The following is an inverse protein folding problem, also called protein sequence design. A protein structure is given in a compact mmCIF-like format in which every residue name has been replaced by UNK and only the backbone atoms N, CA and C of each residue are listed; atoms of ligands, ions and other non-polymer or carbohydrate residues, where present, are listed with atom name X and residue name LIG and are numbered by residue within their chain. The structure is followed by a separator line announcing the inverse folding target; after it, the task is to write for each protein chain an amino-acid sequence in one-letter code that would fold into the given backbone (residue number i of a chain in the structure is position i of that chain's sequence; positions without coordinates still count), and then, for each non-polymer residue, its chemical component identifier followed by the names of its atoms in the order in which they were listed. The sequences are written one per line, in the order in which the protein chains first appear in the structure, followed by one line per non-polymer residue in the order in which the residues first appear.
data_IF_586398726199
#
_entry.id   IF_586398726199
#
_cell.length_a   1.000
_cell.length_b   1.000
_cell.length_c   1.000
_cell.angle_alpha   90.00
_cell.angle_beta   90.00
_cell.angle_gamma   90.00
#
_symmetry.space_group_name_H-M   'P 1'
#
loop_
_entity.id
_entity.type
_entity.pdbx_description
1 polymer ?
#
# COMPACT_ATOMS: atom_id res chain seq x y z
N UNK A 1 -7.00 11.63 -11.30
CA UNK A 1 -5.75 10.53 -11.63
C UNK A 1 -5.76 9.29 -10.48
N UNK A 2 -5.37 9.91 -9.34
CA UNK A 2 -4.88 8.94 -8.47
C UNK A 2 -6.10 7.81 -8.01
N UNK A 3 -7.14 8.39 -7.71
CA UNK A 3 -8.37 7.67 -7.16
C UNK A 3 -8.15 7.02 -8.00
N UNK A 4 -8.67 7.05 -8.96
CA UNK A 4 -8.83 5.84 -10.40
C UNK A 4 -7.96 4.86 -10.70
N UNK A 5 -6.91 5.49 -10.58
CA UNK A 5 -5.62 4.87 -10.72
C UNK A 5 -5.29 3.57 -9.14
N UNK A 6 -5.40 4.01 -8.82
CA UNK A 6 -5.45 3.24 -6.61
C UNK A 6 -5.98 2.14 -6.97
N UNK A 7 -7.70 2.96 -6.91
CA UNK A 7 -8.97 1.97 -7.10
C UNK A 7 -8.50 1.39 -8.51
N UNK A 8 -8.29 1.08 -9.52
CA UNK A 8 -8.06 0.02 -10.58
C UNK A 8 -7.17 -0.95 -10.33
N UNK A 9 -5.95 -0.12 -9.72
CA UNK A 9 -4.91 -1.33 -9.03
C UNK A 9 -5.46 -2.32 -7.90
N UNK A 10 -6.51 -1.91 -7.06
CA UNK A 10 -7.13 -2.28 -6.24
C UNK A 10 -7.86 -3.56 -6.41
N UNK A 11 -8.71 -3.22 -7.62
CA UNK A 11 -9.56 -3.77 -8.18
C UNK A 11 -8.86 -5.27 -8.55
N UNK A 12 -7.62 -5.06 -9.13
CA UNK A 12 -7.13 -6.28 -10.12
C UNK A 12 -5.88 -7.02 -8.76
N UNK A 13 -5.62 -6.29 -7.75
CA UNK A 13 -4.30 -7.17 -6.73
C UNK A 13 -5.33 -7.91 -6.21
N UNK A 14 -6.52 -6.62 -5.17
CA UNK A 14 -7.12 -7.69 -3.79
C UNK A 14 -8.80 -7.87 -4.29
N UNK A 15 -9.49 -7.59 -5.59
CA UNK A 15 -10.41 -7.97 -6.45
C UNK A 15 -9.98 -9.34 -6.69
N UNK A 16 -9.19 -9.09 -8.12
CA UNK A 16 -9.40 -10.69 -8.37
C UNK A 16 -8.26 -11.00 -8.04
N UNK A 17 -6.85 -10.95 -7.99
CA UNK A 17 -5.58 -12.02 -7.67
C UNK A 17 -5.76 -12.54 -6.05
N UNK A 18 -6.18 -11.29 -5.38
CA UNK A 18 -6.28 -11.85 -3.87
C UNK A 18 -7.58 -13.06 -3.92
N UNK A 19 -8.58 -12.64 -4.61
CA UNK A 19 -9.50 -13.42 -4.23
C UNK A 19 -9.56 -14.91 -4.92
N UNK A 20 -8.83 -14.57 -6.02
CA UNK A 20 -8.45 -16.19 -6.95
C UNK A 20 -7.64 -17.01 -5.71
N UNK A 21 -6.80 -16.43 -5.66
CA UNK A 21 -5.46 -17.12 -4.81
C UNK A 21 -6.19 -17.75 -3.50
N UNK A 22 -7.07 -16.86 -2.99
CA UNK A 22 -7.67 -17.08 -1.91
C UNK A 22 -8.95 -18.47 -1.91
N UNK A 23 -8.87 -18.38 -3.27
CA UNK A 23 -10.44 -20.01 -3.35
C UNK A 23 -9.42 -21.09 -3.39
N UNK A 24 -8.27 -21.30 -3.95
CA UNK A 24 -7.06 -22.35 -4.09
C UNK A 24 -6.17 -22.57 -2.48
N UNK A 25 -5.65 -21.35 -2.76
CA UNK A 25 -4.55 -21.68 -1.51
C UNK A 25 -4.73 -21.01 -0.55
N UNK A 26 -5.93 -20.72 0.10
CA UNK A 26 -6.47 -20.08 1.12
C UNK A 26 -5.85 -18.72 1.65
N UNK A 27 -6.09 -18.18 2.80
CA UNK A 27 -6.14 -16.11 2.74
C UNK A 27 -4.72 -16.17 3.20
N UNK A 28 -3.87 -17.02 4.00
CA UNK A 28 -2.01 -16.45 4.04
C UNK A 28 -1.52 -16.13 2.50
N UNK A 29 -1.84 -17.40 1.75
CA UNK A 29 -0.82 -17.24 0.83
C UNK A 29 -1.56 -16.04 -0.59
N UNK A 30 -2.75 -16.28 -0.28
CA UNK A 30 -3.64 -14.51 -0.56
C UNK A 30 -2.78 -13.28 -0.89
N UNK A 31 -2.60 -13.16 0.84
CA UNK A 31 -2.45 -11.98 1.37
C UNK A 31 -0.65 -11.54 0.78
N UNK A 32 -0.07 -13.12 0.93
CA UNK A 32 1.33 -12.94 0.95
C UNK A 32 1.62 -12.78 -0.88
N UNK A 33 0.97 -13.60 -1.99
CA UNK A 33 1.16 -13.22 -3.00
C UNK A 33 0.23 -11.88 -3.68
N UNK A 34 -0.60 -11.76 -3.60
CA UNK A 34 -1.49 -10.43 -3.98
C UNK A 34 -0.40 -9.13 -3.66
N UNK A 35 0.10 -8.94 -2.68
CA UNK A 35 1.10 -8.36 -2.53
C UNK A 35 2.43 -7.93 -3.08
N UNK A 36 2.64 -9.47 -3.32
CA UNK A 36 3.99 -9.92 -3.90
C UNK A 36 3.81 -9.44 -5.18
N UNK A 37 2.51 -9.86 -6.01
CA UNK A 37 1.94 -9.30 -7.54
C UNK A 37 2.08 -7.60 -7.40
N UNK A 38 1.34 -7.30 -6.46
CA UNK A 38 1.67 -5.73 -6.74
C UNK A 38 3.04 -4.76 -7.05
N UNK A 39 3.48 -5.69 -5.74
CA UNK A 39 4.97 -4.72 -5.82
C UNK A 39 6.00 -5.03 -6.53
N UNK A 40 5.78 -6.02 -7.03
CA UNK A 40 6.35 -6.66 -8.63
C UNK A 40 6.30 -5.86 -9.69
N UNK A 41 4.65 -5.06 -10.00
CA UNK A 41 4.69 -4.81 -11.10
C UNK A 41 5.00 -3.15 -11.04
N UNK A 42 5.71 -2.52 -9.77
CA UNK A 42 6.28 -1.44 -9.64
C UNK A 42 8.06 -1.32 -9.95
N UNK A 43 8.26 -2.44 -10.02
CA UNK A 43 9.89 -3.34 -10.45
C UNK A 43 10.71 -2.33 -11.81
N UNK A 44 9.47 -2.12 -12.98
CA UNK A 44 9.90 -1.21 -13.65
C UNK A 44 9.87 0.69 -13.54
N UNK A 45 9.56 0.84 -12.48
CA UNK A 45 9.76 1.99 -12.12
C UNK A 45 11.34 2.84 -11.92
N UNK A 46 11.44 4.47 -11.90
CA UNK A 46 12.60 4.66 -11.73
C UNK A 46 12.82 4.77 -10.29
N UNK A 47 14.22 5.06 -10.20
CA UNK A 47 14.56 4.88 -8.91
C UNK A 47 14.12 3.80 -7.93
N UNK A 48 13.72 2.74 -8.20
CA UNK A 48 13.07 1.54 -7.67
C UNK A 48 14.57 0.81 -6.82
N UNK A 49 14.47 0.66 -5.66
CA UNK A 49 15.20 0.17 -4.75
C UNK A 49 14.97 -1.00 -3.84
N UNK A 50 15.65 -1.90 -3.02
CA UNK A 50 15.13 -2.43 -2.15
C UNK A 50 14.78 -2.27 -1.30
N UNK A 51 14.81 -0.77 -0.65
CA UNK A 51 14.13 -0.49 0.70
C UNK A 51 12.24 -0.10 -0.42
N UNK A 52 12.16 0.62 -1.45
CA UNK A 52 11.38 1.03 -1.88
C UNK A 52 10.40 -0.73 -2.76
N UNK A 53 10.69 -1.43 -3.06
CA UNK A 53 10.38 -2.56 -3.10
C UNK A 53 9.34 -3.24 -1.77
N UNK A 54 10.25 -2.86 -0.72
CA UNK A 54 9.84 -3.41 0.64
C UNK A 54 8.57 -2.32 1.14
N UNK A 55 8.66 -1.33 0.77
CA UNK A 55 7.56 -0.22 1.12
C UNK A 55 6.75 -0.52 0.04
N UNK A 56 6.32 -1.10 -0.74
CA UNK A 56 5.49 -1.46 -1.81
C UNK A 56 4.66 -2.69 -1.09
N UNK A 57 6.00 -4.07 -0.89
CA UNK A 57 5.53 -5.17 -0.46
C UNK A 57 4.31 -4.75 0.69
N UNK A 58 4.79 -3.76 1.83
CA UNK A 58 4.36 -3.76 3.23
C UNK A 58 2.87 -2.98 3.13
N UNK A 59 3.10 -2.21 1.67
CA UNK A 59 1.86 -1.48 1.61
C UNK A 59 0.87 -2.01 1.24
N UNK A 60 1.48 -3.68 0.04
CA UNK A 60 0.40 -4.18 -0.43
C UNK A 60 -0.34 -5.34 0.52
N UNK A 61 0.39 -5.81 1.76
CA UNK A 61 0.21 -6.48 2.90
C UNK A 61 -0.80 -5.97 3.80
N UNK A 62 -0.60 -4.59 3.92
CA UNK A 62 -1.61 -3.86 4.69
C UNK A 62 -3.15 -3.95 4.09
N UNK A 63 -3.05 -3.07 2.74
CA UNK A 63 -4.64 -3.29 2.03
C UNK A 63 -4.93 -4.53 1.26
N UNK A 64 -4.20 -5.75 1.73
CA UNK A 64 -4.74 -7.18 1.54
C UNK A 64 -5.44 -7.40 3.14
N UNK A 65 -4.79 -7.39 3.45
CA UNK A 65 -5.22 -7.30 5.02
C UNK A 65 -6.67 -6.91 5.68
N UNK A 66 -6.46 -5.49 5.11
CA UNK A 66 -7.64 -4.54 5.12
C UNK A 66 -8.60 -5.06 4.30
N UNK A 67 -8.62 -6.05 2.77
CA UNK A 67 -9.50 -6.25 2.09
C UNK A 67 -10.18 -7.28 2.86
N UNK A 68 -9.40 -8.49 3.42
CA UNK A 68 -9.45 -9.56 4.38
C UNK A 68 -10.85 -9.16 5.32
N UNK A 69 -10.74 -8.08 6.40
CA UNK A 69 -11.22 -7.75 7.46
C UNK A 69 -12.54 -7.19 7.33
N UNK A 70 -12.28 -6.09 6.35
CA UNK A 70 -13.77 -5.20 5.56
C UNK A 70 -14.17 -5.97 4.88
N UNK A 71 -13.58 -6.77 4.07
CA UNK A 71 -14.79 -6.90 2.81
C UNK A 71 -14.87 -5.74 1.62
N UNK A 72 -14.41 -4.87 1.87
CA UNK A 72 -14.93 -3.54 1.34
C UNK A 72 -13.24 -3.27 0.19
N UNK A 73 -13.59 -3.21 -0.77
CA UNK A 73 -12.75 -3.01 -1.95
C UNK A 73 -12.60 -1.71 -2.41
N UNK A 74 -13.68 -0.83 -2.03
CA UNK A 74 -13.75 0.72 -1.98
C UNK A 74 -12.74 1.39 -1.33
N UNK A 75 -12.78 1.17 0.43
CA UNK A 75 -11.67 1.15 1.24
C UNK A 75 -10.54 0.99 0.44
N UNK A 76 -10.05 -0.11 0.11
CA UNK A 76 -8.39 -0.31 -0.25
C UNK A 76 -8.57 0.75 -1.63
N UNK A 77 -9.36 0.75 -2.73
CA UNK A 77 -9.27 1.77 -3.34
C UNK A 77 -8.99 3.11 -3.15
N UNK A 78 -9.68 3.82 -2.23
CA UNK A 78 -9.74 4.93 -1.63
C UNK A 78 -8.84 5.44 -0.83
N UNK A 79 -8.42 4.36 0.04
CA UNK A 79 -7.09 4.24 0.62
C UNK A 79 -5.88 4.81 -0.29
N UNK A 80 -5.46 3.98 -1.35
CA UNK A 80 -4.56 3.83 -1.92
C UNK A 80 -4.54 5.30 -2.83
N UNK A 81 -5.70 5.50 -3.47
CA UNK A 81 -5.77 6.97 -4.32
C UNK A 81 -5.16 8.12 -3.30
N UNK A 82 -6.17 8.06 -1.90
CA UNK A 82 -5.77 9.10 -0.77
C UNK A 82 -3.92 9.30 -0.55
N UNK A 83 -3.67 8.04 -0.37
CA UNK A 83 -2.05 7.85 -0.18
C UNK A 83 -1.75 8.12 -1.11
N UNK A 84 -1.41 8.25 -2.76
CA UNK A 84 -0.67 8.96 -3.84
C UNK A 84 -1.20 10.31 -4.05
N UNK A 85 -2.42 10.58 -3.49
CA UNK A 85 -2.45 11.75 -3.92
C UNK A 85 -1.70 12.63 -2.88
N UNK A 86 -1.91 12.26 -1.34
CA UNK A 86 -0.87 12.54 -0.26
C UNK A 86 0.58 12.78 -0.68
N UNK A 87 1.18 12.34 -1.24
CA UNK A 87 2.23 11.93 -1.54
C UNK A 87 2.93 12.63 -2.68
N UNK A 88 2.36 12.66 -3.94
CA UNK A 88 2.44 13.25 -5.23
C UNK A 88 1.76 15.43 -5.17
N UNK A 89 0.91 15.44 -5.29
CA UNK A 89 -0.13 16.50 -5.39
C UNK A 89 -0.12 16.93 -4.33
N UNK A 90 -0.34 16.50 -3.13
CA UNK A 90 0.00 17.62 -2.20
C UNK A 90 1.59 17.64 -1.40
N UNK A 91 2.00 16.71 -0.68
CA UNK A 91 3.27 17.15 -0.23
C UNK A 91 4.53 16.96 -1.89
N UNK A 92 4.25 16.88 -3.09
CA UNK A 92 5.52 17.31 -3.95
C UNK A 92 6.59 16.13 -3.55
N UNK A 93 6.28 14.71 -3.21
CA UNK A 93 7.21 13.44 -3.30
C UNK A 93 6.77 12.88 -4.63
N UNK A 94 7.93 12.23 -5.27
CA UNK A 94 7.63 11.45 -5.83
C UNK A 94 7.07 9.92 -5.53
N UNK A 95 5.80 9.74 -6.55
CA UNK A 95 4.76 8.71 -6.05
C UNK A 95 5.45 7.21 -6.71
N UNK A 96 6.23 6.62 -6.20
CA UNK A 96 6.46 5.32 -6.48
C UNK A 96 7.70 5.19 -8.16
N UNK A 97 8.34 6.73 -7.57
CA UNK A 97 9.25 7.13 -8.70
C UNK A 97 8.90 7.60 -9.72
N UNK A 98 7.29 8.16 -9.70
CA UNK A 98 6.72 8.96 -10.52
C UNK A 98 6.50 10.43 -9.81
N UNK A 99 7.54 11.65 -10.44
CA UNK A 99 7.42 12.81 -10.27
C UNK A 99 5.99 13.72 -11.09
N UNK A 100 5.34 14.29 -10.52
CA UNK A 100 3.85 15.15 -11.09
C UNK A 100 4.44 16.35 -11.15
N UNK A 101 3.97 17.47 -11.80
CA UNK A 101 4.75 18.56 -12.11
C UNK A 101 3.71 19.48 -11.63
N UNK A 102 2.02 18.78 -11.06
CA UNK A 102 1.01 19.94 -10.66
C UNK A 102 1.21 19.91 -9.15
N UNK A 103 1.94 20.44 -8.02
CA UNK A 103 2.29 20.99 -6.35
C UNK A 103 1.66 21.02 -5.59
N UNK A 104 0.93 20.89 -4.33
CA UNK A 104 0.51 21.98 -3.67
C UNK A 104 1.50 22.65 -2.88
N UNK A 105 2.60 21.76 -1.94
CA UNK A 105 3.72 21.44 -1.21
C UNK A 105 4.78 21.18 -2.57
N UNK A 106 6.26 21.77 -1.95
CA UNK A 106 7.30 21.14 -2.75
C UNK A 106 8.31 20.43 -1.67
N UNK A 107 8.25 19.35 -1.78
CA UNK A 107 9.47 18.97 -0.86
C UNK A 107 10.50 19.00 -0.99
N UNK A 108 11.92 19.01 -0.39
CA UNK A 108 13.22 18.80 -0.85
C UNK A 108 13.66 17.49 0.21
N UNK A 109 14.50 16.98 -0.73
CA UNK A 109 14.95 15.36 -0.27
C UNK A 109 16.41 16.20 1.07
N UNK A 110 16.08 15.47 1.79
CA UNK A 110 17.59 15.92 2.75
C UNK A 110 18.56 15.04 1.96
N UNK A 111 19.89 15.60 1.70
CA UNK A 111 20.87 15.00 1.11
C UNK A 111 21.43 14.25 1.75
N UNK A 112 21.95 13.01 1.41
CA UNK A 112 22.78 11.72 2.43
C UNK A 112 21.88 11.17 2.91
N UNK A 113 20.65 10.80 3.09
CA UNK A 113 19.87 10.38 3.89
C UNK A 113 18.37 9.57 3.11
N UNK A 114 18.85 8.90 2.33
CA UNK A 114 17.88 8.12 1.08
C UNK A 114 16.74 7.29 2.06
N UNK A 115 17.37 6.50 3.05
CA UNK A 115 16.70 5.82 3.85
C UNK A 115 15.82 6.54 5.25
N UNK A 116 15.95 8.00 5.04
CA UNK A 116 14.54 8.71 5.80
C UNK A 116 13.37 9.21 4.35
N UNK A 117 13.89 9.39 3.56
CA UNK A 117 13.38 10.68 2.29
C UNK A 117 12.76 9.72 1.58
N UNK A 118 13.64 8.39 1.29
CA UNK A 118 12.96 7.47 0.20
C UNK A 118 14.21 7.77 -1.36
N UNK A 119 14.75 8.91 -0.81
CA UNK A 119 15.46 9.23 -2.24
C UNK A 119 14.20 9.17 -3.54
N UNK A 120 15.03 9.03 -4.62
CA UNK A 120 14.03 8.63 -6.13
C UNK A 120 13.18 8.39 -5.99
N UNK A 121 12.84 7.23 -5.01
CA UNK A 121 11.69 6.69 -5.59
C UNK A 121 10.47 7.08 -4.82
N UNK A 122 10.55 7.83 -3.83
CA UNK A 122 9.51 8.51 -2.81
C UNK A 122 9.43 7.96 -1.30
N UNK A 123 8.76 8.84 -0.34
CA UNK A 123 8.31 8.39 1.23
C UNK A 123 8.04 7.00 0.72
N UNK A 124 7.95 5.92 0.24
CA UNK A 124 7.58 5.10 0.07
C UNK A 124 8.79 3.88 0.74
N UNK A 125 9.69 4.94 0.12
CA UNK A 125 11.20 3.70 0.38
C UNK A 125 11.67 4.25 1.99
N UNK A 126 11.35 4.40 2.46
CA UNK A 126 11.86 5.37 3.52
C UNK A 126 11.55 4.34 4.42
N UNK A 127 12.03 4.07 5.53
CA UNK A 127 12.32 3.54 6.92
C UNK A 127 11.20 3.77 7.71
N UNK A 128 10.97 5.06 7.61
CA UNK A 128 9.58 5.26 8.68
C UNK A 128 8.63 5.21 8.04
N UNK A 129 8.05 5.04 6.75
CA UNK A 129 7.13 4.96 5.91
C UNK A 129 6.67 3.26 6.36
N UNK A 130 7.78 2.29 6.02
CA UNK A 130 8.10 1.19 6.09
C UNK A 130 7.69 0.95 7.67
N UNK A 131 8.11 1.31 8.76
CA UNK A 131 7.43 0.83 10.19
C UNK A 131 6.20 1.13 10.02
N UNK A 132 5.93 2.35 9.56
CA UNK A 132 4.34 3.24 9.88
C UNK A 132 3.47 1.89 9.20
N UNK A 133 3.61 1.23 8.00
CA UNK A 133 3.15 0.55 7.43
C UNK A 133 2.87 -0.53 7.95
N UNK A 134 4.41 -1.66 8.79
CA UNK A 134 3.91 -2.42 9.75
C UNK A 134 3.00 -2.42 10.48
N UNK A 135 3.42 -1.32 11.38
CA UNK A 135 2.07 -1.14 12.23
C UNK A 135 0.61 -1.02 12.36
N UNK A 136 0.26 -0.30 11.24
CA UNK A 136 -0.89 -0.21 10.62
C UNK A 136 -1.21 -1.68 10.09
N UNK A 137 -0.65 -2.68 9.72
CA UNK A 137 -0.84 -3.75 9.25
C UNK A 137 -0.84 -4.56 10.59
N UNK A 138 -0.30 -4.55 11.77
CA UNK A 138 -0.32 -5.33 12.79
C UNK A 138 -1.87 -4.30 13.51
N UNK A 139 -2.22 -3.25 13.99
CA UNK A 139 -3.25 -3.03 14.26
C UNK A 139 -4.81 -3.49 13.05
N UNK A 140 -4.54 -3.45 11.58
CA UNK A 140 -5.75 -3.51 11.58
C UNK A 140 -6.08 -5.50 11.44
N UNK A 141 -5.43 -6.78 11.86
CA UNK A 141 -4.96 -7.44 11.98
C UNK A 141 -5.71 -7.85 13.68
N UNK A 142 -5.53 -6.81 14.64
CA UNK A 142 -5.71 -6.49 15.72
C UNK A 142 -7.47 -5.97 15.85
N UNK A 143 -7.42 -4.89 14.96
CA UNK A 143 -9.22 -4.79 15.00
C UNK A 143 -9.94 -5.59 14.41
N UNK A 144 -9.24 -6.25 13.18
CA UNK A 144 -10.26 -6.93 12.52
C UNK A 144 -10.71 -8.14 12.97
N UNK A 145 -9.62 -8.72 14.16
CA UNK A 145 -9.98 -10.03 15.15
C UNK A 145 -10.84 -9.60 16.23
N UNK A 146 -10.54 -8.48 17.20
CA UNK A 146 -11.73 -7.66 18.04
C UNK A 146 -13.10 -8.15 17.08
N UNK A 147 -13.63 -7.16 16.02
CA UNK A 147 -13.99 -7.02 15.42
C UNK A 147 -15.07 -8.29 15.38
N UNK A 148 -14.62 -9.25 15.16
CA UNK A 148 -15.17 -10.13 14.61
C UNK A 148 -15.46 -11.41 15.61
N UNK A 149 -14.93 -11.23 16.85
CA UNK A 149 -15.04 -12.00 18.15
C UNK A 149 -16.36 -11.32 18.84
N UNK A 150 -16.53 -9.96 18.48
CA UNK A 150 -18.12 -8.99 19.01
C UNK A 150 -19.28 -9.38 18.06
N UNK A 151 -18.83 -10.00 16.74
CA UNK A 151 -20.30 -10.42 15.92
C UNK A 151 -20.61 -11.81 16.41
N UNK A 152 -19.57 -12.82 16.75
CA UNK A 152 -19.85 -13.97 17.47
C UNK A 152 -20.84 -13.70 18.97
N UNK A 153 -20.10 -12.61 19.31
CA UNK A 153 -21.11 -13.28 20.74
C UNK A 153 -22.53 -12.46 21.12
N UNK A 154 -23.15 -11.65 19.73
CA UNK A 154 -24.43 -11.40 19.67
C UNK A 154 -25.04 -11.76 19.01
N UNK A 155 -25.11 -13.11 18.36
CA UNK A 155 -25.92 -14.42 18.07
C UNK A 155 -25.77 -15.39 18.64
#
# INVERSE_FOLDING_TARGET
GFLIQGTIEEIVCRGYVQGRITEKLGVFWAIALSALFFASGHLGNAGVSLEGFVGLLAFGILTALLRFYTGDLWLCGALHGAWNFAEGPFFGTPVSGISGTELLFKSTSVPHHPWLNGGAFGIEASLTCIIVLILLSFLTVYLGQKYSDNKLDLN
#
